data_IF_725320642304
#
_entry.id   IF_725320642304
#
_cell.length_a   1.000
_cell.length_b   1.000
_cell.length_c   1.000
_cell.angle_alpha   90.00
_cell.angle_beta   90.00
_cell.angle_gamma   90.00
#
_symmetry.space_group_name_H-M   'P 1'
#
loop_
_entity.id
_entity.type
_entity.pdbx_description
1 polymer ?
#
# COMPACT_ATOMS: atom_id res chain seq x y z
N UNK A 1 42.28 30.95 -10.68
CA UNK A 1 41.29 29.34 -10.68
C UNK A 1 40.83 28.93 -9.10
N UNK A 2 40.10 28.86 -8.58
CA UNK A 2 39.17 27.83 -7.89
C UNK A 2 38.33 26.92 -8.43
N UNK A 3 38.41 25.86 -8.75
CA UNK A 3 37.67 24.86 -9.40
C UNK A 3 36.35 24.41 -8.31
N UNK A 4 35.14 25.16 -8.26
CA UNK A 4 34.54 25.15 -7.84
C UNK A 4 33.50 24.10 -8.79
N UNK A 5 33.12 23.00 -8.94
CA UNK A 5 32.39 21.53 -9.68
C UNK A 5 31.12 22.65 -9.69
N UNK A 6 30.99 22.01 -11.28
CA UNK A 6 29.62 22.47 -11.88
C UNK A 6 28.40 22.06 -11.25
N UNK A 7 27.62 23.35 -10.38
CA UNK A 7 26.61 23.07 -9.51
C UNK A 7 25.59 23.25 -10.48
N UNK A 8 24.88 22.62 -11.01
CA UNK A 8 23.65 22.91 -11.97
C UNK A 8 22.33 23.05 -11.03
N UNK A 9 21.90 24.69 -11.14
CA UNK A 9 20.27 24.74 -10.55
C UNK A 9 19.09 24.56 -11.39
N UNK A 10 18.37 23.97 -10.87
CA UNK A 10 17.41 23.35 -11.49
C UNK A 10 15.95 24.41 -10.77
N UNK A 11 15.71 24.90 -11.40
CA UNK A 11 14.98 25.76 -11.48
C UNK A 11 13.06 25.56 -11.37
N UNK A 12 12.47 25.58 -10.46
CA UNK A 12 11.32 25.20 -10.37
C UNK A 12 11.23 23.98 -10.81
N UNK A 13 11.54 22.54 -10.01
CA UNK A 13 11.29 20.95 -10.43
C UNK A 13 9.95 20.99 -10.36
N UNK A 14 9.26 20.29 -11.13
CA UNK A 14 8.00 19.29 -11.45
C UNK A 14 8.53 18.12 -11.19
N UNK A 15 8.32 17.61 -9.98
CA UNK A 15 9.10 16.07 -9.79
C UNK A 15 7.88 14.71 -10.41
N UNK A 16 7.98 13.94 -10.90
CA UNK A 16 7.05 12.58 -10.53
C UNK A 16 7.97 11.09 -10.56
N UNK A 17 7.37 10.72 -9.51
CA UNK A 17 7.74 9.69 -9.11
C UNK A 17 6.89 8.13 -9.45
N UNK A 18 7.48 7.30 -10.04
CA UNK A 18 6.97 5.64 -10.35
C UNK A 18 7.92 5.01 -9.98
N UNK A 19 7.77 3.77 -8.84
CA UNK A 19 8.89 3.22 -8.54
C UNK A 19 8.18 2.12 -7.95
N UNK A 20 8.70 0.79 -7.83
CA UNK A 20 8.38 -0.07 -6.78
C UNK A 20 9.18 -0.93 -6.30
N UNK A 21 8.55 -1.57 -5.06
CA UNK A 21 9.85 -2.21 -4.12
C UNK A 21 9.14 -3.06 -3.29
N UNK A 22 9.71 -3.87 -2.37
CA UNK A 22 9.10 -4.66 -1.52
C UNK A 22 8.65 -3.78 -0.32
N UNK A 23 7.35 -4.18 0.65
CA UNK A 23 7.26 -3.55 1.84
C UNK A 23 8.33 -2.89 3.08
N UNK A 24 9.26 -4.22 2.87
CA UNK A 24 10.30 -4.54 3.75
C UNK A 24 11.57 -3.10 2.98
N UNK A 25 11.32 -3.09 1.93
CA UNK A 25 12.50 -1.79 1.60
C UNK A 25 11.95 -0.28 1.95
N UNK A 26 10.20 -0.33 1.46
CA UNK A 26 9.81 0.77 1.67
C UNK A 26 9.39 1.31 2.90
N UNK A 27 9.47 0.61 3.96
CA UNK A 27 9.85 0.59 5.33
C UNK A 27 11.10 1.08 5.50
N UNK A 28 11.90 0.40 5.73
CA UNK A 28 13.37 0.92 5.91
C UNK A 28 13.85 2.43 4.67
N UNK A 29 13.42 2.51 3.75
CA UNK A 29 13.46 4.10 2.94
C UNK A 29 12.40 4.80 3.55
N UNK A 30 11.12 4.88 4.16
CA UNK A 30 10.10 5.52 4.54
C UNK A 30 10.65 6.34 6.10
N UNK A 31 11.15 7.88 6.60
CA UNK A 31 11.18 7.95 8.02
C UNK A 31 10.00 7.70 8.26
N UNK A 32 9.35 7.44 9.56
CA UNK A 32 8.16 7.06 10.42
C UNK A 32 7.18 8.29 10.38
N UNK A 33 7.82 9.59 10.70
CA UNK A 33 7.51 10.87 10.74
C UNK A 33 7.02 11.66 9.44
N UNK A 34 7.11 10.70 8.10
CA UNK A 34 6.75 11.19 7.08
C UNK A 34 5.62 10.24 6.47
N UNK A 35 5.33 9.26 7.38
CA UNK A 35 3.83 8.56 7.52
C UNK A 35 2.78 9.34 8.03
N UNK A 36 1.81 10.35 7.17
CA UNK A 36 0.90 10.87 7.48
C UNK A 36 1.59 12.35 7.96
N UNK A 37 2.85 12.77 7.31
CA UNK A 37 3.40 14.27 7.76
C UNK A 37 3.49 14.41 6.14
N UNK A 38 2.95 14.42 5.20
CA UNK A 38 2.41 15.40 4.22
C UNK A 38 3.04 14.28 2.88
N UNK A 39 4.34 13.34 3.20
CA UNK A 39 5.25 12.78 1.67
C UNK A 39 4.41 11.69 1.65
N UNK A 40 3.54 10.54 2.73
CA UNK A 40 2.54 9.58 2.24
C UNK A 40 1.54 10.09 1.63
N UNK A 41 0.89 11.13 2.08
CA UNK A 41 -0.43 11.66 1.55
C UNK A 41 -0.53 11.87 -0.18
N UNK A 42 0.58 12.37 -0.43
CA UNK A 42 0.55 12.46 -1.97
C UNK A 42 1.12 11.58 -3.37
N UNK A 43 1.26 10.30 -2.80
CA UNK A 43 1.98 8.66 -2.85
C UNK A 43 0.61 7.68 -2.92
N UNK A 44 0.46 7.04 -3.78
CA UNK A 44 -0.57 6.12 -3.87
C UNK A 44 0.33 5.03 -4.11
N UNK A 45 -0.21 4.41 -2.71
CA UNK A 45 0.65 2.61 -2.47
C UNK A 45 -0.54 1.38 -3.41
N UNK A 46 0.32 1.23 -4.77
CA UNK A 46 -0.94 0.66 -5.17
C UNK A 46 0.07 -1.41 -4.75
N UNK A 47 -0.30 -2.11 -4.11
CA UNK A 47 -0.14 -3.58 -3.61
C UNK A 47 -0.80 -4.47 -3.85
N UNK A 48 -0.24 -5.54 -4.82
CA UNK A 48 -0.87 -6.84 -4.75
C UNK A 48 -0.21 -7.95 -4.20
N UNK A 49 -0.27 -8.83 -3.34
CA UNK A 49 0.35 -9.98 -2.44
C UNK A 49 0.25 -11.36 -3.43
N UNK A 50 -1.00 -11.55 -4.69
CA UNK A 50 -0.78 -12.89 -4.94
C UNK A 50 -0.74 -12.30 -6.73
N UNK A 51 -0.34 -13.46 -7.22
CA UNK A 51 0.21 -13.16 -8.62
C UNK A 51 -1.26 -13.38 -9.45
N UNK A 52 -1.40 -12.33 -10.41
CA UNK A 52 -3.14 -12.57 -11.35
C UNK A 52 -2.90 -13.78 -11.87
N UNK A 53 -1.23 -13.84 -12.56
CA UNK A 53 -1.25 -14.77 -13.83
C UNK A 53 -0.69 -15.64 -13.67
N UNK A 54 0.33 -16.46 -13.77
CA UNK A 54 1.16 -17.23 -13.81
C UNK A 54 1.60 -17.83 -14.76
N UNK A 55 2.75 -17.20 -15.80
CA UNK A 55 3.29 -17.60 -16.91
C UNK A 55 4.63 -17.58 -16.69
N UNK A 56 4.87 -18.71 -17.08
CA UNK A 56 6.44 -19.63 -16.95
C UNK A 56 7.49 -19.52 -17.72
N UNK A 57 6.58 -18.78 -19.02
CA UNK A 57 7.32 -18.57 -20.13
C UNK A 57 7.02 -17.83 -21.00
N UNK A 58 7.10 -16.17 -20.58
CA UNK A 58 6.57 -15.13 -21.31
C UNK A 58 7.03 -14.70 -22.80
N UNK A 59 6.11 -15.62 -23.91
CA UNK A 59 7.14 -15.18 -25.33
C UNK A 59 6.58 -13.85 -25.40
N UNK A 60 7.46 -13.32 -26.31
CA UNK A 60 6.90 -11.85 -26.99
C UNK A 60 6.15 -12.44 -28.45
N UNK A 61 5.19 -11.86 -28.68
CA UNK A 61 4.56 -12.46 -29.92
C UNK A 61 4.69 -11.08 -30.39
N UNK A 62 4.43 -11.37 -32.05
CA UNK A 62 4.32 -10.62 -33.28
C UNK A 62 3.27 -9.57 -32.82
N UNK A 63 2.28 -10.15 -31.90
CA UNK A 63 1.35 -9.05 -31.63
C UNK A 63 1.88 -8.06 -30.61
N UNK A 64 2.38 -9.00 -29.65
CA UNK A 64 2.95 -7.64 -28.39
C UNK A 64 4.16 -6.98 -28.83
N UNK A 65 4.81 -7.32 -30.07
CA UNK A 65 5.65 -6.37 -30.86
C UNK A 65 4.80 -4.97 -31.37
N UNK A 66 4.09 -5.34 -32.11
CA UNK A 66 2.62 -4.59 -32.67
C UNK A 66 2.12 -3.78 -31.40
N UNK A 67 1.80 -3.82 -30.32
CA UNK A 67 1.01 -3.14 -29.37
C UNK A 67 1.96 -2.41 -29.06
N UNK A 68 3.08 -2.49 -29.08
CA UNK A 68 4.25 -2.09 -27.99
C UNK A 68 4.67 -0.87 -28.57
N UNK A 69 4.58 -0.95 -30.11
CA UNK A 69 5.03 0.08 -31.14
C UNK A 69 3.74 1.04 -31.29
N UNK A 70 2.79 0.37 -31.13
CA UNK A 70 1.40 1.36 -30.84
C UNK A 70 1.16 2.18 -29.55
N UNK A 71 1.73 1.61 -28.29
CA UNK A 71 1.72 2.20 -27.19
C UNK A 71 2.95 3.28 -27.01
N UNK A 72 4.45 3.02 -27.46
CA UNK A 72 5.23 4.22 -28.03
C UNK A 72 4.49 5.73 -28.68
N UNK A 73 3.50 5.04 -30.00
CA UNK A 73 3.58 6.45 -30.92
C UNK A 73 2.59 6.64 -29.68
N UNK A 74 1.56 6.56 -29.03
CA UNK A 74 0.18 6.83 -28.42
C UNK A 74 0.84 8.05 -27.22
N UNK A 75 1.95 7.11 -26.48
CA UNK A 75 2.84 7.95 -25.51
C UNK A 75 3.62 9.60 -26.22
N UNK A 76 4.14 9.50 -27.47
CA UNK A 76 4.38 9.94 -27.79
C UNK A 76 3.69 11.29 -28.46
N UNK A 77 2.33 11.36 -28.79
CA UNK A 77 1.18 12.21 -28.74
C UNK A 77 0.95 12.65 -27.98
N UNK A 78 0.41 12.01 -26.57
CA UNK A 78 0.35 12.28 -25.15
C UNK A 78 1.42 13.48 -24.82
N UNK A 79 2.54 13.27 -24.45
CA UNK A 79 3.37 13.65 -24.26
C UNK A 79 3.48 15.52 -24.67
N UNK A 80 3.23 15.46 -26.32
CA UNK A 80 2.91 16.83 -26.99
C UNK A 80 1.43 17.26 -26.46
N UNK A 81 0.36 16.61 -25.69
CA UNK A 81 -0.53 17.64 -25.36
C UNK A 81 -0.43 19.12 -24.33
N UNK A 82 -1.06 20.08 -24.90
CA UNK A 82 -0.77 20.97 -23.91
C UNK A 82 -2.14 21.52 -23.83
N UNK A 83 -2.17 22.43 -22.70
CA UNK A 83 -3.35 23.13 -22.13
C UNK A 83 -4.66 22.52 -21.38
N UNK A 84 -5.49 23.36 -20.65
CA UNK A 84 -6.01 22.72 -19.59
C UNK A 84 -7.09 21.15 -20.26
N UNK A 85 -7.13 20.43 -19.11
CA UNK A 85 -8.70 19.83 -19.25
C UNK A 85 -9.96 20.20 -18.54
N UNK A 86 -10.84 19.98 -20.16
CA UNK A 86 -12.39 20.29 -19.17
C UNK A 86 -12.94 18.73 -18.82
N UNK A 87 -13.83 19.15 -18.06
CA UNK A 87 -15.22 17.91 -17.45
C UNK A 87 -16.36 18.60 -18.22
N UNK A 88 -17.00 17.48 -18.97
CA UNK A 88 -18.29 17.76 -19.45
C UNK A 88 -19.28 17.45 -18.21
N UNK A 89 -20.61 18.11 -18.47
CA UNK A 89 -21.96 18.21 -17.60
C UNK A 89 -21.61 16.28 -17.01
N UNK A 90 -21.71 14.83 -17.42
CA UNK A 90 -21.98 14.24 -16.89
C UNK A 90 -20.96 13.09 -16.10
N UNK A 91 -19.34 14.37 -16.32
CA UNK A 91 -18.54 13.59 -15.29
C UNK A 91 -18.52 14.85 -13.87
N UNK A 92 -18.74 15.84 -14.61
CA UNK A 92 -19.01 17.03 -13.50
C UNK A 92 -20.31 16.33 -12.08
N UNK A 93 -21.54 15.70 -12.76
CA UNK A 93 -22.43 15.32 -12.04
C UNK A 93 -21.97 14.16 -10.92
N UNK A 94 -21.00 13.45 -11.66
CA UNK A 94 -20.72 12.25 -10.91
C UNK A 94 -19.23 12.51 -10.22
N UNK A 95 -18.37 13.16 -10.58
CA UNK A 95 -17.50 13.71 -9.83
C UNK A 95 -18.75 14.66 -8.10
N UNK A 96 -19.29 15.27 -8.71
CA UNK A 96 -19.74 15.89 -7.55
C UNK A 96 -20.36 15.35 -6.75
N UNK A 97 -20.98 14.25 -6.78
CA UNK A 97 -21.51 13.04 -6.31
C UNK A 97 -20.73 11.98 -5.39
N UNK A 98 -20.01 11.51 -5.96
CA UNK A 98 -18.47 10.95 -5.52
C UNK A 98 -17.82 11.79 -4.49
N UNK A 99 -17.10 13.14 -4.66
CA UNK A 99 -16.65 14.22 -3.42
C UNK A 99 -17.69 14.17 -2.15
N UNK A 100 -19.10 14.23 -2.29
CA UNK A 100 -20.09 14.54 -1.18
C UNK A 100 -19.74 13.13 -0.39
N UNK A 101 -20.29 12.05 -1.21
CA UNK A 101 -20.55 10.77 -0.61
C UNK A 101 -18.82 10.43 0.04
N UNK A 102 -17.88 10.44 -0.64
CA UNK A 102 -16.43 10.16 -0.39
C UNK A 102 -16.33 10.67 1.26
N UNK A 103 -16.56 12.22 1.04
CA UNK A 103 -16.38 12.94 2.64
C UNK A 103 -17.11 12.88 3.54
N UNK A 104 -18.58 12.09 3.22
CA UNK A 104 -19.44 11.45 4.56
C UNK A 104 -19.28 10.55 5.03
N UNK A 105 -18.83 9.51 4.19
CA UNK A 105 -18.81 8.13 4.89
C UNK A 105 -17.88 7.12 4.69
N UNK A 106 -16.44 7.56 3.98
CA UNK A 106 -15.32 7.05 3.97
C UNK A 106 -14.51 6.92 5.37
N UNK A 107 -14.31 5.47 5.67
CA UNK A 107 -13.40 5.53 6.91
C UNK A 107 -11.80 5.72 7.00
N UNK A 108 -11.83 6.34 5.38
CA UNK A 108 -10.00 6.53 5.22
C UNK A 108 -9.88 7.84 6.24
N UNK A 109 -10.89 8.91 6.13
CA UNK A 109 -10.55 10.06 7.45
C UNK A 109 -10.03 9.15 8.95
N UNK A 110 -10.75 8.38 9.32
CA UNK A 110 -10.49 8.26 10.68
C UNK A 110 -9.03 7.54 11.14
N UNK A 111 -8.42 6.80 10.11
CA UNK A 111 -7.08 6.45 10.04
C UNK A 111 -5.64 7.29 9.76
N UNK A 112 -5.03 7.43 10.92
CA UNK A 112 -4.41 8.96 10.70
C UNK A 112 -3.32 8.65 9.88
N UNK A 113 -2.99 7.74 9.16
CA UNK A 113 -2.05 7.28 8.65
C UNK A 113 -2.57 7.76 6.80
N UNK A 114 -3.68 7.51 6.84
CA UNK A 114 -4.65 7.91 5.55
C UNK A 114 -5.65 9.28 5.14
N UNK A 115 -5.74 9.93 6.50
CA UNK A 115 -6.34 11.15 6.66
C UNK A 115 -5.87 12.27 5.82
N UNK A 116 -4.08 12.21 5.48
CA UNK A 116 -4.01 12.92 4.52
C UNK A 116 -3.94 12.60 3.25
N UNK A 117 -3.93 11.51 2.60
CA UNK A 117 -4.48 10.90 1.84
C UNK A 117 -6.27 10.83 1.62
N UNK A 118 -7.10 10.70 2.41
CA UNK A 118 -8.76 11.30 1.97
C UNK A 118 -8.60 12.68 1.51
N UNK A 119 -8.09 13.15 2.20
CA UNK A 119 -8.15 15.18 1.95
C UNK A 119 -7.90 15.41 0.84
N UNK A 120 -6.80 15.00 0.11
CA UNK A 120 -6.50 14.90 -1.38
C UNK A 120 -7.24 14.13 -2.41
N UNK A 121 -7.88 13.33 -2.01
CA UNK A 121 -8.27 12.31 -2.93
C UNK A 121 -8.97 12.40 -3.98
N UNK A 122 -9.74 13.79 -4.05
CA UNK A 122 -10.77 14.39 -4.75
C UNK A 122 -10.16 14.94 -5.97
N UNK A 123 -8.71 15.90 -5.42
CA UNK A 123 -7.87 16.26 -7.11
C UNK A 123 -6.86 15.10 -7.27
N UNK A 124 -6.87 13.68 -6.48
CA UNK A 124 -6.13 12.86 -7.00
C UNK A 124 -7.08 12.26 -8.36
N UNK A 125 -8.89 11.75 -8.11
CA UNK A 125 -9.16 11.84 -8.79
C UNK A 125 -9.47 12.11 -10.02
N UNK A 126 -9.52 13.63 -9.38
CA UNK A 126 -9.32 14.59 -11.12
C UNK A 126 -8.08 14.10 -11.86
N UNK A 127 -6.97 14.27 -11.61
CA UNK A 127 -5.68 13.89 -12.36
C UNK A 127 -5.74 12.14 -12.94
N UNK A 128 -6.37 11.37 -11.89
CA UNK A 128 -6.59 10.02 -12.37
C UNK A 128 -7.68 10.33 -14.34
N UNK A 129 -8.88 10.25 -13.46
CA UNK A 129 -9.31 10.62 -14.73
C UNK A 129 -9.16 11.32 -16.45
N UNK A 130 -8.09 12.43 -15.81
CA UNK A 130 -7.48 13.44 -16.78
C UNK A 130 -6.33 12.18 -17.76
N UNK A 131 -5.80 11.40 -17.15
CA UNK A 131 -4.87 10.08 -17.26
C UNK A 131 -5.20 9.61 -18.46
N UNK A 132 -6.57 9.02 -17.85
CA UNK A 132 -7.36 8.08 -18.78
C UNK A 132 -7.77 8.47 -19.88
N UNK A 133 -8.31 9.79 -19.76
CA UNK A 133 -9.04 10.23 -20.63
C UNK A 133 -8.18 10.57 -21.59
N UNK A 134 -6.70 11.13 -21.51
CA UNK A 134 -5.74 10.97 -22.34
C UNK A 134 -5.03 10.08 -23.25
N UNK A 135 -5.07 8.78 -22.76
CA UNK A 135 -5.06 7.19 -22.91
C UNK A 135 -6.19 6.78 -23.74
N UNK A 136 -7.06 7.92 -24.35
CA UNK A 136 -8.13 7.49 -24.83
C UNK A 136 -8.22 8.58 -25.90
N UNK A 137 -8.50 9.97 -26.17
CA UNK A 137 -8.60 10.89 -26.81
C UNK A 137 -7.48 12.01 -26.18
N UNK A 138 -7.67 12.91 -27.54
CA UNK A 138 -6.55 13.93 -27.86
C UNK A 138 -7.31 15.18 -27.03
N UNK A 139 -8.93 15.03 -26.96
CA UNK A 139 -9.84 15.87 -26.93
C UNK A 139 -9.99 16.60 -25.30
N UNK A 140 -9.04 16.56 -24.86
CA UNK A 140 -8.62 16.87 -23.02
C UNK A 140 -10.19 17.22 -22.43
N UNK A 141 -11.02 16.36 -22.92
CA UNK A 141 -12.64 16.41 -22.15
C UNK A 141 -12.80 15.06 -21.65
N UNK A 142 -12.62 15.16 -20.20
CA UNK A 142 -13.11 14.07 -19.40
C UNK A 142 -14.39 14.31 -19.38
N UNK A 143 -14.56 12.74 -19.97
CA UNK A 143 -16.26 12.38 -19.97
C UNK A 143 -16.67 11.57 -18.73
N UNK A 144 -17.84 11.04 -18.85
CA UNK A 144 -18.54 9.96 -17.56
C UNK A 144 -17.83 8.81 -17.80
N UNK A 145 -17.18 8.13 -18.80
CA UNK A 145 -16.41 6.80 -19.09
C UNK A 145 -14.75 6.62 -18.06
N UNK A 146 -14.53 7.89 -18.45
CA UNK A 146 -13.44 8.21 -17.76
C UNK A 146 -13.17 8.38 -16.32
N UNK A 147 -14.22 9.68 -15.94
CA UNK A 147 -14.48 9.65 -14.18
C UNK A 147 -14.78 7.79 -13.92
N UNK A 148 -15.70 7.36 -14.11
CA UNK A 148 -16.27 5.91 -13.58
C UNK A 148 -14.57 5.21 -13.65
N UNK A 149 -13.72 5.19 -14.54
CA UNK A 149 -13.36 4.39 -14.63
C UNK A 149 -11.98 4.95 -13.93
N UNK A 150 -12.00 6.47 -13.70
CA UNK A 150 -10.63 6.71 -12.65
C UNK A 150 -11.27 6.18 -11.07
N UNK A 151 -12.63 6.05 -10.38
CA UNK A 151 -13.38 6.16 -9.04
C UNK A 151 -12.78 5.06 -9.28
N UNK A 152 -13.29 3.45 -10.26
CA UNK A 152 -13.19 2.14 -10.14
C UNK A 152 -11.58 1.41 -9.58
N UNK A 153 -10.75 2.49 -10.43
CA UNK A 153 -8.98 2.10 -10.13
C UNK A 153 -8.54 2.70 -8.44
N UNK A 154 -9.61 3.54 -8.19
CA UNK A 154 -8.68 4.60 -7.13
C UNK A 154 -9.60 3.71 -5.88
N UNK A 155 -10.86 2.66 -6.23
CA UNK A 155 -11.60 2.19 -5.25
C UNK A 155 -10.76 0.76 -4.90
N UNK A 156 -10.15 0.30 -5.76
CA UNK A 156 -9.39 -1.24 -5.98
C UNK A 156 -8.34 -1.32 -5.17
N UNK A 157 -7.36 0.04 -5.53
CA UNK A 157 -6.09 0.39 -4.73
C UNK A 157 -6.58 0.66 -2.83
N UNK A 158 -7.88 1.66 -2.83
CA UNK A 158 -7.49 2.11 -1.84
C UNK A 158 -8.17 0.74 -0.94
N UNK A 159 -8.45 -0.15 -1.10
CA UNK A 159 -9.05 -1.34 -0.03
C UNK A 159 -7.54 -1.98 0.22
N UNK A 160 -6.69 -1.85 -0.48
CA UNK A 160 -5.45 -2.50 0.69
C UNK A 160 -4.49 -1.58 0.90
N UNK A 161 -4.32 -0.16 0.84
CA UNK A 161 -3.29 1.11 1.40
C UNK A 161 -3.63 1.04 2.73
N UNK A 162 -4.71 0.43 3.66
CA UNK A 162 -4.34 0.79 4.79
C UNK A 162 -3.26 -0.58 5.66
N UNK A 163 -3.51 -1.49 4.93
CA UNK A 163 -2.94 -2.53 5.41
C UNK A 163 -1.15 -2.43 4.80
N UNK A 164 -0.85 -1.22 3.75
CA UNK A 164 0.44 -1.32 3.63
C UNK A 164 1.16 -0.09 4.49
N UNK A 165 0.11 1.00 4.71
CA UNK A 165 0.70 2.35 5.70
C UNK A 165 0.95 1.10 7.38
N UNK A 166 -0.26 0.52 7.45
CA UNK A 166 0.39 -0.12 9.09
C UNK A 166 1.52 -1.37 8.50
N UNK A 167 2.24 -1.89 7.27
CA UNK A 167 3.02 -2.68 7.33
C UNK A 167 4.21 -1.75 7.49
N UNK A 168 4.07 -0.32 7.19
CA UNK A 168 5.18 0.47 6.80
C UNK A 168 5.57 1.51 8.31
N UNK A 169 4.23 1.46 9.31
CA UNK A 169 4.61 1.75 10.35
C UNK A 169 4.67 0.83 11.31
N UNK A 170 4.56 -0.26 11.34
CA UNK A 170 4.82 -1.41 12.36
C UNK A 170 6.50 -1.16 12.68
N UNK A 171 6.55 -1.37 14.16
CA UNK A 171 8.19 -1.05 14.79
C UNK A 171 8.05 -2.33 14.51
N UNK A 172 9.73 -2.54 14.65
CA UNK A 172 10.25 -4.21 15.20
C UNK A 172 9.78 -5.23 15.86
N UNK A 173 9.24 -4.61 16.96
CA UNK A 173 8.53 -5.46 17.84
C UNK A 173 7.20 -5.75 16.97
N UNK A 174 6.33 -5.16 16.41
CA UNK A 174 4.85 -5.48 15.71
C UNK A 174 5.52 -6.70 14.69
N UNK A 175 6.57 -6.53 13.59
CA UNK A 175 6.64 -7.22 12.77
C UNK A 175 7.18 -8.92 13.61
N UNK A 176 8.35 -9.00 14.37
CA UNK A 176 8.42 -9.68 15.03
C UNK A 176 7.21 -10.54 16.60
N UNK A 177 6.18 -9.67 16.68
CA UNK A 177 4.86 -10.66 17.13
C UNK A 177 3.97 -11.28 16.24
N UNK A 178 4.48 -10.76 15.03
CA UNK A 178 3.35 -11.49 13.94
C UNK A 178 4.30 -12.74 13.45
N UNK A 179 5.56 -12.63 13.65
CA UNK A 179 5.98 -14.26 13.25
C UNK A 179 6.40 -14.82 14.18
N UNK A 180 6.29 -14.40 15.32
CA UNK A 180 6.10 -15.18 16.78
C UNK A 180 4.59 -15.72 16.88
N UNK A 181 3.65 -15.27 16.26
CA UNK A 181 2.15 -15.30 16.52
C UNK A 181 1.97 -16.67 15.17
N UNK A 182 2.98 -16.70 14.04
CA UNK A 182 2.91 -17.09 13.12
C UNK A 182 3.32 -18.88 13.12
N UNK A 183 4.28 -18.40 14.00
CA UNK A 183 5.34 -19.90 14.36
C UNK A 183 4.46 -20.61 14.86
N UNK A 184 3.73 -19.74 16.17
CA UNK A 184 2.41 -20.49 17.52
C UNK A 184 1.60 -21.20 16.64
N UNK A 185 0.71 -20.31 15.12
CA UNK A 185 -0.49 -20.95 14.66
C UNK A 185 -0.05 -22.05 13.65
N UNK A 186 1.01 -22.22 13.33
CA UNK A 186 1.57 -23.35 12.03
C UNK A 186 1.72 -24.38 13.35
N UNK A 187 2.45 -24.67 14.25
CA UNK A 187 2.57 -25.47 15.07
C UNK A 187 1.41 -25.86 15.80
N UNK A 188 0.41 -25.24 16.36
CA UNK A 188 -0.37 -25.08 16.80
C UNK A 188 0.32 -25.49 18.78
N UNK A 189 1.01 -25.74 19.11
CA UNK A 189 1.31 -25.90 20.17
C UNK A 189 2.87 -26.10 20.19
N UNK A 190 3.50 -24.58 20.97
CA UNK A 190 5.41 -24.79 21.06
C UNK A 190 5.39 -24.13 22.72
N UNK A 191 6.99 -24.70 22.88
CA UNK A 191 7.16 -24.82 24.28
C UNK A 191 7.99 -23.67 23.96
N UNK A 192 8.43 -22.67 25.54
CA UNK A 192 8.59 -21.66 25.80
C UNK A 192 10.74 -22.00 25.01
N UNK A 193 11.15 -23.17 25.17
CA UNK A 193 12.60 -23.06 24.86
C UNK A 193 12.44 -23.31 23.38
N UNK A 194 11.67 -23.96 22.47
CA UNK A 194 11.52 -23.96 21.23
C UNK A 194 11.50 -22.47 20.89
N UNK A 195 10.43 -21.73 21.43
CA UNK A 195 10.23 -20.16 20.72
C UNK A 195 11.80 -19.47 20.58
N UNK A 196 12.00 -19.75 21.86
CA UNK A 196 13.86 -18.79 21.83
C UNK A 196 15.00 -19.91 20.77
N UNK A 197 14.74 -20.91 20.72
CA UNK A 197 15.43 -21.56 19.66
C UNK A 197 15.10 -20.92 18.36
N UNK A 198 14.30 -21.32 17.83
CA UNK A 198 13.51 -20.58 16.79
C UNK A 198 14.01 -19.22 16.21
N UNK A 199 13.80 -18.41 17.45
CA UNK A 199 13.45 -16.61 17.70
C UNK A 199 15.43 -16.52 17.76
N UNK A 200 15.89 -16.99 18.19
CA UNK A 200 17.17 -16.28 18.94
C UNK A 200 18.32 -15.70 17.80
N UNK A 201 18.00 -15.33 16.87
CA UNK A 201 18.79 -14.69 15.68
C UNK A 201 18.35 -12.85 15.24
N UNK A 202 16.54 -13.26 16.08
CA UNK A 202 15.67 -11.50 15.88
C UNK A 202 15.46 -11.24 17.36
N UNK A 203 15.33 -12.27 17.91
CA UNK A 203 15.13 -11.64 19.08
C UNK A 203 16.17 -12.06 20.43
N UNK A 204 16.35 -10.89 21.55
CA UNK A 204 16.96 -11.24 22.86
C UNK A 204 15.78 -12.03 24.15
N UNK A 205 15.78 -12.61 24.80
CA UNK A 205 14.41 -13.24 25.93
C UNK A 205 14.15 -12.33 26.13
N UNK A 206 14.23 -10.99 26.45
CA UNK A 206 13.58 -10.20 27.27
C UNK A 206 12.50 -9.80 26.11
N UNK A 207 12.54 -9.05 24.34
CA UNK A 207 12.25 -9.00 23.93
C UNK A 207 10.94 -10.22 23.56
N UNK A 208 11.45 -11.21 23.76
CA UNK A 208 10.85 -12.55 23.34
C UNK A 208 9.10 -12.58 24.62
N UNK A 209 9.60 -11.91 25.65
CA UNK A 209 8.35 -11.89 26.96
C UNK A 209 7.42 -10.65 26.38
N UNK A 210 8.15 -9.49 26.59
CA UNK A 210 7.51 -8.71 25.34
C UNK A 210 6.48 -8.56 24.46
N UNK A 211 6.85 -9.64 23.66
CA UNK A 211 5.98 -10.35 22.48
C UNK A 211 5.08 -10.97 23.36
N UNK A 212 5.42 -12.50 23.68
CA UNK A 212 4.33 -13.22 24.50
C UNK A 212 3.30 -12.82 25.31
N UNK A 213 3.81 -11.50 26.43
CA UNK A 213 2.69 -11.01 26.90
C UNK A 213 1.75 -10.18 26.35
N UNK A 214 2.34 -9.58 24.98
CA UNK A 214 1.12 -8.91 24.28
C UNK A 214 0.42 -10.06 23.24
N UNK A 215 1.11 -10.68 22.99
CA UNK A 215 -0.14 -11.79 22.08
C UNK A 215 -0.99 -12.89 23.38
N UNK A 216 -0.47 -13.04 24.73
CA UNK A 216 -1.63 -13.73 25.61
C UNK A 216 -2.67 -12.68 25.71
N UNK A 217 -2.72 -11.26 25.81
CA UNK A 217 -3.78 -10.71 26.01
C UNK A 217 -5.02 -10.24 24.69
N UNK A 218 -4.53 -10.37 23.32
CA UNK A 218 -4.91 -10.42 22.11
C UNK A 218 -6.17 -11.22 22.02
N UNK A 219 -7.39 -10.90 22.11
CA UNK A 219 -8.41 -11.32 21.49
C UNK A 219 -9.04 -11.62 20.50
N UNK A 220 -9.49 -12.72 19.87
CA UNK A 220 -10.98 -12.89 18.81
C UNK A 220 -12.01 -12.11 19.00
N UNK A 221 -12.78 -11.75 17.90
CA UNK A 221 -14.12 -10.99 17.88
C UNK A 221 -15.04 -11.76 18.47
N UNK A 222 -14.40 -13.20 19.21
CA UNK A 222 -15.28 -13.55 19.90
C UNK A 222 -15.26 -13.32 21.26
N UNK A 223 -14.09 -12.52 21.63
CA UNK A 223 -13.87 -12.21 23.16
C UNK A 223 -12.44 -13.35 23.73
N UNK A 224 -12.41 -14.68 22.84
CA UNK A 224 -11.18 -15.46 23.09
C UNK A 224 -9.87 -15.12 23.02
N UNK A 225 -9.26 -14.98 23.85
CA UNK A 225 -7.12 -14.92 23.42
C UNK A 225 -7.09 -15.66 22.43
N UNK A 226 -6.05 -15.09 21.62
CA UNK A 226 -5.67 -15.87 20.51
C UNK A 226 -4.69 -17.15 21.28
N UNK A 227 -4.08 -16.48 21.76
CA UNK A 227 -2.78 -17.68 22.31
C UNK A 227 -3.01 -17.83 23.86
N UNK A 228 -3.08 -19.10 24.31
CA UNK A 228 -3.18 -18.77 25.73
C UNK A 228 -1.41 -19.85 26.18
N UNK A 229 -1.52 -19.94 27.60
CA UNK A 229 -0.41 -20.23 27.85
C UNK A 229 -0.43 -21.36 29.28
N UNK A 230 -0.56 -22.96 29.14
CA UNK A 230 -0.58 -23.76 29.69
C UNK A 230 1.11 -24.25 30.67
N UNK A 231 0.77 -24.46 31.67
CA UNK A 231 2.23 -24.87 32.48
C UNK A 231 1.77 -26.38 32.78
N UNK A 232 2.71 -27.37 31.80
CA UNK A 232 2.45 -28.47 32.24
C UNK A 232 3.75 -29.27 32.34
N UNK A 233 4.17 -29.85 33.60
CA UNK A 233 4.98 -30.08 34.21
C UNK A 233 6.44 -29.40 34.41
N UNK A 234 6.30 -28.44 34.80
CA UNK A 234 7.03 -27.10 34.98
C UNK A 234 8.13 -26.46 33.35
N UNK A 235 7.12 -26.67 32.42
CA UNK A 235 7.35 -26.36 30.88
C UNK A 235 6.02 -25.47 30.40
N UNK A 236 6.39 -24.36 30.33
CA UNK A 236 5.09 -23.24 29.22
C UNK A 236 4.94 -23.39 28.06
N UNK A 237 4.04 -23.69 28.01
CA UNK A 237 3.24 -24.04 26.48
C UNK A 237 2.56 -23.08 25.63
N UNK A 238 2.71 -22.71 24.97
CA UNK A 238 1.60 -21.68 24.22
C UNK A 238 0.99 -22.19 23.10
N UNK A 239 -0.19 -22.10 23.12
CA UNK A 239 -1.30 -22.43 22.35
C UNK A 239 -2.17 -22.06 21.61
N UNK A 240 -2.09 -22.47 20.10
CA UNK A 240 -2.96 -21.22 19.19
C UNK A 240 -4.56 -21.51 19.90
N UNK A 241 -5.33 -21.03 19.83
CA UNK A 241 -6.64 -21.04 20.33
C UNK A 241 -8.14 -19.98 18.82
N UNK A 242 -7.21 -19.79 18.34
CA UNK A 242 -7.84 -19.28 16.89
C UNK A 242 -8.76 -20.44 16.01
N UNK A 243 -9.75 -19.93 15.37
CA UNK A 243 -10.48 -20.52 14.61
C UNK A 243 -9.81 -20.94 13.09
N UNK A 244 -10.00 -21.82 12.55
CA UNK A 244 -9.13 -22.74 11.68
C UNK A 244 -10.02 -21.53 10.16
N UNK A 245 -8.75 -21.08 10.25
CA UNK A 245 -8.89 -20.02 8.55
C UNK A 245 -8.49 -20.97 7.62
#
# INVERSE_FOLDING_TARGET
RPEFALIELVRNPCLTILGGSTLHWIKESIPTEAIGGGFTSRVIFVFRDKKEKLVPWPILTEENVKRADAIVHDLGEIAKMRGPFALNDKAMEIYTEEYIRFNRKSGLFDIPSLSGYANRRSTTLLKVAMVISASRTDSRVVDKFDMASAMSAMESVEVDMPRVLEAIKSEFIGDVCEEVLKLIMTRRTITRPQLIKAMRYRLSVRELDIVLETLLVIENKAGKNIVTAENDSGKVRYIYTGDKT
#
